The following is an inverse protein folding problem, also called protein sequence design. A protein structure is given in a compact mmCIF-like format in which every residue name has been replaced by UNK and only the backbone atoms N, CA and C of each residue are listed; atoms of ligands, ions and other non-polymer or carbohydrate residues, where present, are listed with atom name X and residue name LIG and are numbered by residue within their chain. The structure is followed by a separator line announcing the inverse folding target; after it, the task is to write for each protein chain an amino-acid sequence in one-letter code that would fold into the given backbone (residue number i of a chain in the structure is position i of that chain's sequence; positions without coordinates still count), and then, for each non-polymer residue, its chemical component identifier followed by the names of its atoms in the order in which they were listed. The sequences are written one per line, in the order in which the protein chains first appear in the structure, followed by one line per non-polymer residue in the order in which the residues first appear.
data_IF_605875514514
#
_entry.id   IF_605875514514
#
_cell.length_a   1.000
_cell.length_b   1.000
_cell.length_c   1.000
_cell.angle_alpha   90.00
_cell.angle_beta   90.00
_cell.angle_gamma   90.00
#
_symmetry.space_group_name_H-M   'P 1'
#
loop_
_entity.id
_entity.type
_entity.pdbx_description
1 polymer ?
#
# COMPACT_ATOMS: atom_id res chain seq x y z
N UNK A 1 9.63 15.13 13.83
CA UNK A 1 9.25 15.96 12.91
C UNK A 1 7.98 15.06 11.82
N UNK A 2 7.54 15.28 11.23
CA UNK A 2 6.49 14.70 10.52
C UNK A 2 7.10 14.07 8.90
N UNK A 3 7.41 13.28 8.55
CA UNK A 3 8.03 12.32 7.42
C UNK A 3 7.02 12.90 6.02
N UNK A 4 7.94 13.58 4.90
CA UNK A 4 7.67 14.03 3.93
C UNK A 4 8.38 13.31 2.70
N UNK A 5 7.55 13.59 1.49
CA UNK A 5 8.14 12.44 -0.15
C UNK A 5 9.51 12.91 -0.08
N UNK A 6 10.12 14.21 0.52
CA UNK A 6 11.44 14.22 0.36
C UNK A 6 12.38 13.73 1.20
N UNK A 7 11.86 13.59 2.56
CA UNK A 7 12.57 12.39 2.83
C UNK A 7 12.83 11.16 2.19
N UNK A 8 11.39 10.60 1.49
CA UNK A 8 11.68 9.61 0.70
C UNK A 8 12.71 9.56 -0.31
N UNK A 9 12.80 10.79 -0.72
CA UNK A 9 13.95 11.07 -1.80
C UNK A 9 15.39 11.14 -1.04
N UNK A 10 15.61 11.62 0.14
CA UNK A 10 16.77 11.50 0.75
C UNK A 10 17.40 10.19 1.05
N UNK A 11 16.29 9.24 1.90
CA UNK A 11 16.90 7.98 2.12
C UNK A 11 17.20 6.75 0.79
N UNK A 12 16.41 7.11 0.02
CA UNK A 12 17.10 6.42 -1.02
C UNK A 12 18.25 6.78 -1.33
N UNK A 13 19.09 8.01 -1.51
CA UNK A 13 20.17 8.52 -1.28
C UNK A 13 20.96 7.99 -0.78
N UNK A 14 20.54 8.12 0.26
CA UNK A 14 21.72 7.96 1.77
C UNK A 14 21.71 6.02 1.90
N UNK A 15 21.07 5.47 1.30
CA UNK A 15 20.66 3.90 1.34
C UNK A 15 19.93 3.53 2.81
N UNK A 16 19.05 4.52 3.12
CA UNK A 16 18.17 4.44 4.68
C UNK A 16 16.84 3.54 3.87
N UNK A 17 16.50 2.09 4.11
CA UNK A 17 15.53 0.88 3.99
C UNK A 17 14.01 2.13 4.64
N UNK A 18 13.58 1.75 3.35
CA UNK A 18 11.54 2.41 3.98
C UNK A 18 11.16 1.55 3.99
N UNK A 19 10.46 1.45 5.62
CA UNK A 19 9.43 0.60 6.28
C UNK A 19 8.20 1.14 6.12
N UNK A 20 7.35 0.76 5.35
CA UNK A 20 6.06 0.92 5.04
C UNK A 20 5.07 -0.30 5.50
N UNK A 21 4.06 -0.22 6.18
CA UNK A 21 2.45 -0.90 6.62
C UNK A 21 1.47 -0.58 6.14
N UNK A 22 0.38 -1.11 6.27
CA UNK A 22 -1.00 -0.78 5.90
C UNK A 22 -1.64 -0.67 7.44
N UNK A 23 -2.82 0.08 7.30
CA UNK A 23 -3.72 0.16 8.76
C UNK A 23 -4.71 0.56 8.33
N UNK A 24 -6.26 0.51 9.05
CA UNK A 24 -7.64 0.44 8.52
C UNK A 24 -8.01 1.28 9.77
N UNK A 25 -7.23 1.26 10.65
CA UNK A 25 -7.82 1.90 11.94
C UNK A 25 -7.16 2.92 12.87
N UNK A 26 -7.37 3.92 13.84
CA UNK A 26 -6.76 4.72 14.64
C UNK A 26 -6.17 3.68 15.79
N UNK A 27 -6.14 2.90 16.13
CA UNK A 27 -5.09 1.78 17.14
C UNK A 27 -4.12 1.44 16.73
N UNK A 28 -4.65 0.68 15.25
CA UNK A 28 -3.48 0.22 14.97
C UNK A 28 -2.18 1.09 14.34
N UNK A 29 -2.80 2.39 13.69
CA UNK A 29 -2.10 3.26 13.26
C UNK A 29 -1.03 4.43 14.15
N UNK A 30 -1.47 4.09 15.40
CA UNK A 30 -0.79 4.58 16.52
C UNK A 30 -0.01 3.91 16.88
N UNK A 31 -0.01 2.60 17.36
CA UNK A 31 1.13 1.51 17.64
C UNK A 31 1.98 1.47 16.26
N UNK A 32 1.88 1.29 15.03
CA UNK A 32 2.86 1.71 14.45
C UNK A 32 3.68 3.08 14.10
N UNK A 33 2.71 4.08 14.36
CA UNK A 33 3.64 5.71 14.38
C UNK A 33 4.44 5.64 15.50
N UNK A 34 4.34 5.26 16.48
CA UNK A 34 5.16 5.22 17.55
C UNK A 34 6.23 4.34 17.58
N UNK A 35 5.84 3.16 16.53
CA UNK A 35 7.00 1.81 16.33
C UNK A 35 8.00 2.51 15.45
N UNK A 36 7.50 3.24 14.64
CA UNK A 36 8.40 4.69 13.32
C UNK A 36 8.27 3.70 12.63
N UNK A 37 7.18 3.29 12.03
CA UNK A 37 6.79 2.89 10.78
C UNK A 37 7.12 4.02 9.87
N UNK A 38 7.59 4.76 8.57
CA UNK A 38 7.96 5.52 7.73
C UNK A 38 6.82 5.81 7.26
N UNK A 39 5.61 4.73 6.67
CA UNK A 39 4.71 5.32 5.62
C UNK A 39 3.78 4.70 6.26
N UNK A 40 2.69 4.70 6.37
CA UNK A 40 1.27 3.95 6.67
C UNK A 40 -0.20 4.10 5.21
N UNK A 41 -0.16 3.00 4.73
CA UNK A 41 -0.96 2.77 3.38
C UNK A 41 -2.03 2.64 4.08
N UNK A 42 -3.26 3.25 4.12
CA UNK A 42 -4.65 3.00 3.69
C UNK A 42 -5.11 2.48 2.23
N UNK A 43 -4.49 1.55 2.74
CA UNK A 43 -4.86 0.36 1.26
C UNK A 43 -5.91 -0.32 1.22
N UNK A 44 -6.31 -0.73 -0.74
CA UNK A 44 -7.76 -1.38 -0.48
C UNK A 44 -7.74 -2.66 -0.18
N UNK A 45 -6.45 -3.39 0.44
CA UNK A 45 -6.42 -4.21 0.83
C UNK A 45 -7.13 -4.85 2.45
N UNK A 46 -7.75 -3.43 2.56
CA UNK A 46 -8.58 -3.52 3.98
C UNK A 46 -9.99 -4.01 3.35
N UNK A 47 -10.78 -4.36 2.19
CA UNK A 47 -11.35 -4.83 1.80
C UNK A 47 -11.52 -6.09 1.99
N UNK A 48 -10.32 -6.85 1.63
CA UNK A 48 -10.27 -8.24 2.51
C UNK A 48 -10.06 -8.05 4.03
N UNK A 49 -9.01 -7.88 4.35
CA UNK A 49 -8.55 -8.04 5.73
C UNK A 49 -9.09 -7.75 7.15
N UNK A 50 -10.16 -6.75 6.44
CA UNK A 50 -11.45 -5.75 7.71
C UNK A 50 -12.50 -5.86 7.31
N UNK A 51 -12.61 -6.17 6.46
CA UNK A 51 -14.70 -6.20 5.51
C UNK A 51 -14.87 -7.55 4.55
N UNK A 52 -13.63 -8.51 4.81
CA UNK A 52 -14.11 -9.55 4.87
C UNK A 52 -14.55 -9.91 3.39
N UNK A 53 -14.12 -8.81 1.90
CA UNK A 53 -14.77 -9.15 0.65
C UNK A 53 -13.33 -10.17 0.21
N UNK A 54 -14.15 -11.12 -0.88
CA UNK A 54 -13.33 -11.60 -1.67
C UNK A 54 -12.11 -10.73 -1.97
N UNK A 55 -12.39 -10.01 -3.02
CA UNK A 55 -11.26 -9.12 -3.32
C UNK A 55 -11.29 -7.80 -2.97
N UNK A 56 -10.33 -6.85 -3.56
CA UNK A 56 -10.34 -5.60 -3.25
C UNK A 56 -11.40 -4.39 -4.41
N UNK A 57 -12.00 -5.10 -5.31
CA UNK A 57 -13.15 -4.48 -6.07
C UNK A 57 -14.39 -3.85 -5.54
N UNK A 58 -14.51 -4.43 -4.45
CA UNK A 58 -16.33 -4.39 -3.99
C UNK A 58 -16.02 -2.67 -3.41
N UNK A 59 -14.91 -2.61 -2.88
CA UNK A 59 -14.74 -0.97 -1.73
C UNK A 59 -14.76 -0.44 -2.11
N UNK A 60 -15.45 0.90 -1.49
CA UNK A 60 -16.06 2.54 -2.00
C UNK A 60 -14.67 3.01 -1.86
N UNK A 61 -15.11 4.60 -2.18
CA UNK A 61 -14.44 5.74 -2.04
C UNK A 61 -14.74 5.82 -0.81
N UNK A 62 -16.39 6.03 -0.62
CA UNK A 62 -16.42 6.16 1.03
C UNK A 62 -16.19 5.47 2.29
N UNK A 63 -15.57 4.49 2.11
CA UNK A 63 -15.29 3.01 3.14
C UNK A 63 -13.81 3.58 3.27
N UNK A 64 -13.20 3.57 2.24
CA UNK A 64 -11.70 4.29 1.88
C UNK A 64 -11.53 5.77 2.95
N UNK A 65 -11.82 6.64 2.56
CA UNK A 65 -12.16 7.79 2.77
C UNK A 65 -12.45 7.76 4.73
N UNK A 66 -13.29 7.06 5.03
CA UNK A 66 -13.91 6.43 6.33
C UNK A 66 -12.72 6.10 7.39
N UNK A 67 -11.98 5.14 6.83
CA UNK A 67 -11.11 4.61 7.20
C UNK A 67 -9.74 5.21 7.12
N UNK A 68 -9.32 5.95 5.85
CA UNK A 68 -8.43 7.33 6.00
C UNK A 68 -8.53 8.21 6.86
N UNK A 69 -9.63 8.52 7.32
CA UNK A 69 -10.12 9.59 8.55
C UNK A 69 -9.40 9.17 9.87
N UNK A 70 -10.16 7.59 9.84
CA UNK A 70 -9.56 7.30 11.06
C UNK A 70 -8.01 7.04 11.55
N UNK A 71 -7.52 6.38 10.35
CA UNK A 71 -5.84 6.60 10.32
C UNK A 71 -5.07 7.79 10.46
N UNK A 72 -5.09 8.62 10.41
CA UNK A 72 -5.26 10.09 10.25
C UNK A 72 -4.90 10.54 11.59
N UNK A 73 -5.99 10.55 12.18
CA UNK A 73 -6.12 10.36 14.02
C UNK A 73 -5.20 10.13 14.79
N UNK A 74 -4.97 8.74 14.02
CA UNK A 74 -3.41 8.35 14.89
C UNK A 74 -2.03 8.41 14.74
N UNK A 75 -2.23 9.25 13.47
CA UNK A 75 -0.50 9.56 12.97
C UNK A 75 -0.09 10.60 13.04
N UNK A 76 1.08 10.78 13.73
CA UNK A 76 2.12 11.83 14.18
C UNK A 76 3.06 12.01 13.23
N UNK A 77 4.00 11.14 12.45
CA UNK A 77 4.91 11.44 12.21
C UNK A 77 4.95 10.65 10.45
N UNK A 78 4.41 9.41 10.66
CA UNK A 78 4.00 8.61 9.67
C UNK A 78 3.71 9.12 8.30
N UNK A 79 4.38 8.79 7.15
CA UNK A 79 3.36 9.55 6.27
C UNK A 79 2.01 8.76 5.39
N UNK A 80 1.37 9.09 5.61
CA UNK A 80 0.12 8.53 5.24
C UNK A 80 -0.67 8.62 3.61
N UNK A 81 -0.84 7.74 3.02
CA UNK A 81 -1.20 7.29 2.12
C UNK A 81 -2.41 6.68 1.61
N UNK A 82 -3.32 7.45 0.93
CA UNK A 82 -4.28 6.37 0.83
C UNK A 82 -4.72 5.68 -0.44
N UNK A 83 -4.80 4.61 -1.04
CA UNK A 83 -4.92 4.40 -2.04
C UNK A 83 -6.63 4.64 -2.95
N UNK A 84 -6.84 4.80 -4.18
CA UNK A 84 -7.69 4.82 -5.16
C UNK A 84 -8.46 4.03 -5.08
N UNK A 85 -9.77 3.76 -5.09
CA UNK A 85 -10.16 2.50 -5.26
C UNK A 85 -10.52 1.85 -6.46
N UNK A 86 -11.11 0.76 -6.78
CA UNK A 86 -11.15 0.53 -8.51
C UNK A 86 -11.99 1.37 -8.78
N UNK A 87 -11.87 1.86 -9.88
CA UNK A 87 -12.68 2.47 -11.42
C UNK A 87 -13.07 3.97 -10.53
N UNK A 88 -12.12 4.63 -9.67
CA UNK A 88 -12.33 5.42 -9.08
C UNK A 88 -11.37 6.78 -9.48
N UNK A 89 -10.53 6.45 -10.94
CA UNK A 89 -9.41 6.95 -10.90
C UNK A 89 -9.06 6.53 -12.70
N UNK A 90 -9.45 5.66 -12.95
CA UNK A 90 -9.00 4.75 -14.17
C UNK A 90 -10.23 5.50 -15.19
N UNK A 91 -11.70 6.28 -14.77
CA UNK A 91 -12.41 6.82 -16.02
C UNK A 91 -11.70 7.73 -16.98
N UNK A 92 -11.15 8.65 -15.79
CA UNK A 92 -10.44 9.90 -16.59
C UNK A 92 -9.35 10.78 -15.83
N UNK A 93 -8.11 11.68 -16.39
CA UNK A 93 -7.51 12.58 -15.39
C UNK A 93 -8.27 13.17 -14.27
N UNK A 94 -9.83 13.79 -15.28
CA UNK A 94 -10.43 14.45 -13.93
C UNK A 94 -11.14 13.70 -13.16
N UNK A 95 -11.57 12.82 -13.40
CA UNK A 95 -12.18 11.93 -11.99
C UNK A 95 -10.74 11.87 -11.24
N UNK A 96 -9.78 11.14 -11.54
CA UNK A 96 -8.73 11.14 -10.49
C UNK A 96 -8.37 12.32 -9.63
N UNK A 97 -8.42 13.19 -10.59
CA UNK A 97 -8.21 14.54 -9.75
C UNK A 97 -9.44 15.10 -8.29
N UNK A 98 -11.05 15.41 -8.67
CA UNK A 98 -11.31 15.53 -8.23
C UNK A 98 -11.55 14.10 -6.87
N UNK A 99 -11.42 12.84 -7.33
CA UNK A 99 -11.46 11.64 -5.87
C UNK A 99 -10.09 12.22 -5.14
N UNK A 100 -9.16 12.63 -5.58
CA UNK A 100 -8.14 12.67 -4.85
C UNK A 100 -7.72 14.31 -4.17
N UNK A 101 -8.30 15.07 -4.83
CA UNK A 101 -8.41 16.35 -3.83
C UNK A 101 -9.42 16.14 -3.00
N UNK A 102 -10.65 14.81 -2.71
CA UNK A 102 -11.57 14.72 -2.23
C UNK A 102 -10.78 14.23 -0.99
N UNK A 103 -9.56 12.55 -1.49
CA UNK A 103 -8.65 12.44 -0.08
C UNK A 103 -7.85 13.26 0.70
N UNK A 104 -7.62 14.07 0.13
CA UNK A 104 -6.27 14.63 0.65
C UNK A 104 -7.35 16.02 1.43
N UNK A 105 -8.51 15.86 0.84
CA UNK A 105 -9.16 17.47 2.26
C UNK A 105 -9.47 16.54 3.37
N UNK A 106 -10.74 15.89 3.07
CA UNK A 106 -11.58 14.94 3.59
C UNK A 106 -10.82 14.43 4.89
N UNK A 107 -9.57 13.65 4.79
CA UNK A 107 -8.72 12.75 5.23
C UNK A 107 -7.64 13.31 6.47
N UNK A 108 -6.97 13.97 5.88
CA UNK A 108 -5.52 14.83 5.79
C UNK A 108 -4.18 13.47 5.23
N UNK A 109 -4.89 12.74 4.64
CA UNK A 109 -3.40 12.30 4.17
C UNK A 109 -2.74 13.20 3.40
N UNK A 110 -1.25 12.31 3.02
CA UNK A 110 -0.63 13.35 2.56
C UNK A 110 -0.10 13.02 0.58
N UNK A 111 -0.57 11.83 0.82
CA UNK A 111 -0.45 11.09 -0.68
C UNK A 111 -1.70 10.06 -1.05
N UNK A 112 -1.81 9.91 -2.32
CA UNK A 112 -2.24 8.82 -3.02
C UNK A 112 -1.75 8.25 -3.64
N UNK A 113 -1.81 6.48 -3.73
CA UNK A 113 -1.72 5.49 -4.93
C UNK A 113 -2.55 5.38 -5.78
N UNK A 114 -2.22 4.71 -6.63
CA UNK A 114 -2.90 4.31 -7.80
C UNK A 114 -2.41 2.97 -8.22
N UNK A 115 -2.81 2.65 -9.23
CA UNK A 115 -2.06 1.00 -9.94
C UNK A 115 -2.18 1.32 -11.55
N UNK A 116 -1.19 0.60 -12.32
CA UNK A 116 -0.83 0.97 -13.17
C UNK A 116 0.45 1.77 -13.75
N UNK A 117 1.05 1.71 -14.74
CA UNK A 117 2.08 2.76 -15.49
C UNK A 117 1.53 2.94 -16.84
N UNK A 118 0.58 2.20 -17.76
CA UNK A 118 0.22 1.98 -19.12
C UNK A 118 0.25 3.61 -19.29
N UNK A 119 -0.19 4.04 -20.65
CA UNK A 119 0.35 5.16 -21.15
C UNK A 119 -0.74 6.07 -20.64
N UNK A 120 -2.02 5.54 -20.91
CA UNK A 120 -2.93 6.70 -20.09
C UNK A 120 -3.24 6.72 -18.16
N UNK A 121 -2.45 6.07 -17.75
CA UNK A 121 -2.20 6.21 -15.99
C UNK A 121 -1.38 6.97 -16.04
N UNK A 122 -0.02 7.08 -16.24
CA UNK A 122 1.11 7.65 -16.83
C UNK A 122 0.45 9.38 -16.87
N UNK A 123 -0.50 9.45 -17.99
CA UNK A 123 -0.86 10.62 -17.83
C UNK A 123 -1.88 11.38 -17.11
N UNK A 124 -2.46 10.19 -16.12
CA UNK A 124 -3.14 10.75 -15.09
C UNK A 124 -1.98 11.24 -13.61
N UNK A 125 -1.13 10.31 -13.74
CA UNK A 125 -0.52 10.72 -12.84
C UNK A 125 -0.13 12.05 -13.07
N UNK A 126 0.67 12.07 -14.17
CA UNK A 126 0.99 13.68 -14.28
C UNK A 126 0.20 15.07 -14.04
N UNK A 127 -1.32 14.63 -14.88
CA UNK A 127 -1.82 15.55 -14.88
C UNK A 127 -2.26 15.74 -13.27
N UNK A 128 -1.84 14.26 -11.99
CA UNK A 128 -2.11 14.73 -10.86
C UNK A 128 -1.02 15.68 -10.20
N UNK A 129 -0.01 15.30 -10.24
CA UNK A 129 1.32 15.77 -9.79
C UNK A 129 1.71 17.55 -10.05
N UNK A 130 1.05 17.65 -11.61
CA UNK A 130 1.46 18.73 -12.05
C UNK A 130 0.46 20.01 -10.91
N UNK A 131 -0.54 19.18 -10.63
CA UNK A 131 -1.57 20.10 -9.59
C UNK A 131 -1.54 19.87 -8.06
N UNK A 132 -0.37 19.25 -7.89
CA UNK A 132 -0.01 19.15 -6.44
C UNK A 132 -0.52 18.34 -5.35
N UNK A 133 -0.87 17.21 -6.35
CA UNK A 133 -0.98 15.51 -5.79
C UNK A 133 0.13 15.05 -5.66
N UNK A 134 0.05 14.48 -4.59
CA UNK A 134 1.48 13.66 -4.47
C UNK A 134 1.48 12.29 -4.42
N UNK A 135 1.61 11.78 -5.44
CA UNK A 135 1.46 10.57 -6.15
C UNK A 135 2.21 9.43 -5.92
N UNK A 136 1.92 7.81 -5.34
CA UNK A 136 2.91 6.75 -4.85
C UNK A 136 2.05 5.64 -6.20
N UNK A 137 3.05 5.89 -7.26
CA UNK A 137 2.72 4.75 -8.26
C UNK A 137 2.63 2.77 -7.08
N UNK A 138 1.83 2.01 -8.44
CA UNK A 138 1.81 0.82 -8.47
C UNK A 138 2.36 0.03 -9.66
N UNK A 139 3.14 -0.88 -9.92
CA UNK A 139 3.08 -1.33 -10.41
C UNK A 139 3.81 -3.10 -10.53
N UNK A 140 3.74 -4.23 -11.40
CA UNK A 140 3.94 -5.83 -11.22
C UNK A 140 2.28 -5.73 -10.98
N UNK A 141 1.99 -7.00 -10.10
CA UNK A 141 0.79 -7.35 -9.87
C UNK A 141 0.05 -6.76 -9.06
N UNK A 142 -1.20 -5.88 -9.91
CA UNK A 142 -2.38 -4.96 -9.24
C UNK A 142 -3.11 -5.36 -9.20
N UNK A 143 -3.45 -5.52 -7.67
CA UNK A 143 -4.83 -6.32 -7.31
C UNK A 143 -5.91 -6.04 -7.82
N UNK A 144 -6.24 -4.85 -8.09
CA UNK A 144 -7.65 -4.26 -8.98
C UNK A 144 -7.71 -4.58 -10.43
N UNK A 145 -6.60 -5.28 -10.85
CA UNK A 145 -7.16 -6.25 -12.24
C UNK A 145 -6.76 -7.38 -11.93
N UNK A 146 -7.57 -8.35 -11.27
CA UNK A 146 -7.07 -9.57 -10.25
C UNK A 146 -8.02 -10.34 -11.36
N UNK A 147 -9.26 -9.70 -12.02
CA UNK A 147 -9.69 -10.79 -12.97
C UNK A 147 -8.77 -10.78 -14.39
N UNK A 148 -8.50 -9.83 -14.71
CA UNK A 148 -7.37 -9.62 -16.29
C UNK A 148 -6.10 -10.45 -15.38
N UNK A 149 -5.86 -10.64 -14.53
CA UNK A 149 -4.76 -11.64 -14.27
C UNK A 149 -5.02 -13.09 -13.79
N UNK A 150 -6.27 -13.33 -13.64
CA UNK A 150 -6.93 -14.78 -13.80
C UNK A 150 -6.26 -15.12 -11.97
N UNK A 151 -6.15 -14.00 -10.97
CA UNK A 151 -6.15 -14.64 -9.37
C UNK A 151 -4.52 -13.75 -9.43
N UNK A 152 -4.13 -13.67 -7.95
CA UNK A 152 -2.90 -13.28 -7.18
C UNK A 152 -1.56 -13.92 -7.57
N UNK A 153 -1.12 -14.03 -9.05
CA UNK A 153 0.26 -14.52 -9.74
C UNK A 153 1.00 -13.74 -10.12
N UNK A 154 2.55 -14.31 -9.51
CA UNK A 154 3.52 -13.55 -9.86
C UNK A 154 3.66 -12.58 -11.76
N UNK A 155 4.19 -11.51 -11.38
CA UNK A 155 4.06 -10.99 -12.99
C UNK A 155 5.16 -10.88 -13.47
N UNK A 156 5.63 -10.41 -14.23
CA UNK A 156 7.12 -10.23 -14.89
C UNK A 156 8.29 -11.16 -15.04
N UNK A 157 7.10 -12.57 -15.50
CA UNK A 157 8.17 -13.92 -15.48
C UNK A 157 8.69 -13.69 -17.01
N UNK A 158 7.86 -13.62 -17.92
CA UNK A 158 8.59 -13.83 -19.22
C UNK A 158 9.55 -12.23 -19.72
N UNK A 159 10.00 -12.17 -20.42
CA UNK A 159 10.99 -11.47 -21.05
C UNK A 159 9.85 -9.82 -21.41
N UNK A 160 8.28 -10.12 -22.14
CA UNK A 160 7.93 -8.95 -22.84
C UNK A 160 7.00 -8.18 -21.38
N UNK A 161 7.07 -9.16 -20.46
CA UNK A 161 5.93 -8.75 -19.39
C UNK A 161 6.48 -7.87 -18.22
N UNK A 162 8.41 -8.50 -18.20
CA UNK A 162 8.73 -8.19 -17.70
C UNK A 162 9.45 -6.66 -18.37
N UNK A 163 9.87 -6.19 -19.23
CA UNK A 163 9.98 -5.18 -20.01
C UNK A 163 9.06 -4.11 -19.69
N UNK A 164 7.84 -4.83 -20.02
CA UNK A 164 6.65 -3.35 -19.69
C UNK A 164 6.61 -3.15 -18.35
N UNK A 165 6.90 -3.90 -17.09
CA UNK A 165 6.86 -3.79 -16.00
C UNK A 165 7.90 -2.62 -15.65
N UNK A 166 9.20 -2.59 -16.57
CA UNK A 166 9.88 -1.80 -16.17
C UNK A 166 9.45 -0.70 -17.10
N UNK A 167 8.86 -0.19 -18.36
CA UNK A 167 8.57 0.83 -18.90
C UNK A 167 7.49 1.73 -18.27
N UNK A 168 6.71 1.15 -17.65
CA UNK A 168 5.75 1.18 -16.69
C UNK A 168 5.80 2.17 -15.57
N UNK A 169 6.88 1.10 -14.91
CA UNK A 169 7.75 1.93 -14.01
C UNK A 169 8.50 3.65 -14.11
N UNK A 170 8.91 3.45 -15.16
CA UNK A 170 9.92 4.89 -15.60
C UNK A 170 8.90 5.46 -15.93
N UNK A 171 7.70 4.84 -16.51
CA UNK A 171 6.90 6.29 -17.20
C UNK A 171 6.02 6.84 -16.07
N UNK A 172 5.65 6.09 -14.64
CA UNK A 172 5.50 6.58 -13.38
C UNK A 172 6.65 7.97 -12.86
N UNK A 173 7.40 7.38 -13.13
CA UNK A 173 8.63 8.46 -12.49
C UNK A 173 8.60 9.43 -13.36
N UNK A 174 8.60 9.32 -14.55
CA UNK A 174 8.75 10.61 -15.49
C UNK A 174 7.47 11.59 -15.38
N UNK A 175 6.14 10.84 -14.92
CA UNK A 175 4.78 11.38 -14.71
C UNK A 175 5.13 12.27 -13.47
N UNK A 176 6.20 12.12 -12.88
CA UNK A 176 5.83 12.98 -11.50
C UNK A 176 5.33 12.23 -9.75
N UNK A 177 6.16 10.67 -10.16
CA UNK A 177 5.86 9.91 -8.77
C UNK A 177 6.59 9.79 -7.88
N UNK A 178 6.05 9.98 -6.58
CA UNK A 178 7.20 9.94 -5.33
C UNK A 178 8.23 9.03 -5.67
N UNK A 179 7.31 8.23 -5.44
CA UNK A 179 7.69 6.42 -4.93
C UNK A 179 6.81 5.63 -5.92
N UNK A 180 7.18 4.10 -6.38
CA UNK A 180 6.49 3.78 -7.01
C UNK A 180 6.43 1.50 -5.89
N UNK A 181 5.70 1.11 -5.85
CA UNK A 181 5.18 0.09 -5.11
C UNK A 181 5.62 -0.83 -6.78
N UNK A 182 6.46 -1.91 -6.51
CA UNK A 182 6.59 -3.00 -7.44
C UNK A 182 5.84 -4.40 -6.35
N UNK A 183 4.98 -5.00 -6.83
CA UNK A 183 4.16 -5.84 -6.15
C UNK A 183 4.62 -7.43 -6.71
N UNK A 184 4.99 -8.19 -6.26
CA UNK A 184 4.61 -9.81 -6.50
C UNK A 184 5.45 -9.99 -7.91
N UNK A 185 6.56 -9.10 -8.13
CA UNK A 185 7.03 -9.73 -9.08
C UNK A 185 8.65 -10.50 -9.17
N UNK A 186 9.92 -10.87 -10.42
CA UNK A 186 11.35 -11.45 -9.90
C UNK A 186 12.15 -10.38 -9.03
N UNK A 187 12.67 -11.44 -8.12
CA UNK A 187 13.86 -10.05 -7.18
C UNK A 187 14.51 -9.40 -8.07
N UNK A 188 15.77 -10.16 -9.75
CA UNK A 188 16.18 -9.67 -10.19
C UNK A 188 15.64 -8.52 -11.17
N UNK A 189 14.44 -8.47 -11.43
CA UNK A 189 13.41 -7.62 -12.01
C UNK A 189 13.38 -6.43 -11.48
N UNK A 190 13.27 -6.61 -10.08
CA UNK A 190 12.54 -5.68 -9.39
C UNK A 190 14.05 -4.83 -9.11
N UNK A 191 15.50 -5.60 -8.73
CA UNK A 191 16.84 -4.41 -8.53
C UNK A 191 16.95 -3.91 -9.68
N UNK A 192 16.81 -4.74 -10.73
CA UNK A 192 16.69 -3.39 -12.36
C UNK A 192 15.70 -2.20 -12.48
N UNK A 193 14.80 -2.48 -11.97
CA UNK A 193 13.78 -1.01 -11.56
C UNK A 193 14.70 -0.10 -10.74
N UNK A 194 14.95 -0.81 -9.58
CA UNK A 194 15.17 0.16 -8.61
C UNK A 194 16.80 0.82 -8.72
N UNK A 195 17.07 0.60 -9.55
CA UNK A 195 18.30 0.51 -9.90
C UNK A 195 18.06 1.92 -11.27
N UNK A 196 17.45 1.50 -12.00
CA UNK A 196 17.20 2.33 -12.85
C UNK A 196 16.57 3.68 -12.34
N UNK A 197 15.31 3.98 -11.53
CA UNK A 197 14.74 4.74 -10.70
C UNK A 197 15.44 5.65 -9.81
N UNK A 198 15.20 6.85 -9.84
CA UNK A 198 15.93 7.75 -9.10
C UNK A 198 14.54 8.36 -8.22
N UNK A 199 13.38 7.62 -7.86
CA UNK A 199 12.80 7.82 -6.87
C UNK A 199 12.98 6.41 -6.18
N UNK A 200 12.23 6.52 -4.84
CA UNK A 200 12.24 5.09 -4.02
C UNK A 200 11.09 4.28 -4.97
N UNK A 201 11.52 2.69 -4.56
CA UNK A 201 11.08 1.47 -4.80
C UNK A 201 10.52 0.66 -3.54
N UNK A 202 9.07 0.34 -3.39
CA UNK A 202 8.46 -0.45 -2.66
C UNK A 202 8.29 -1.91 -2.56
N UNK A 203 8.85 -2.58 -2.10
CA UNK A 203 8.55 -4.08 -2.94
C UNK A 203 7.82 -4.71 -1.63
N UNK A 204 6.67 -5.41 -2.25
CA UNK A 204 6.24 -6.70 -1.56
C UNK A 204 5.92 -7.51 -2.24
N UNK A 205 6.68 -8.69 -2.16
CA UNK A 205 7.02 -10.06 -2.96
C UNK A 205 7.96 -9.65 -3.88
N UNK A 206 8.56 -8.28 -4.21
CA UNK A 206 9.56 -8.33 -4.94
C UNK A 206 11.07 -8.60 -4.95
N UNK A 207 11.08 -9.30 -3.46
CA UNK A 207 12.66 -9.58 -2.74
C UNK A 207 13.53 -8.52 -2.24
N UNK A 208 14.36 -8.61 -1.71
CA UNK A 208 15.12 -7.49 -0.91
C UNK A 208 15.83 -6.07 -1.08
N UNK A 209 16.05 -5.94 -2.75
CA UNK A 209 16.81 -5.25 -3.11
C UNK A 209 15.99 -3.97 -3.38
N UNK A 210 14.68 -3.70 -3.13
CA UNK A 210 13.74 -2.41 -3.31
C UNK A 210 14.42 -1.77 -2.13
N UNK A 211 14.11 -0.35 -2.41
CA UNK A 211 14.85 0.66 -1.26
C UNK A 211 13.66 0.73 0.04
N UNK A 212 12.80 0.24 -0.31
CA UNK A 212 11.91 -0.55 0.92
C UNK A 212 11.11 -1.69 0.68
N UNK A 213 10.24 -1.50 1.82
CA UNK A 213 9.58 -2.72 1.61
C UNK A 213 7.90 -2.25 2.39
N UNK A 214 6.98 -3.11 1.97
CA UNK A 214 5.65 -3.08 2.23
C UNK A 214 4.94 -4.47 2.86
N UNK A 215 4.45 -4.75 3.87
CA UNK A 215 2.95 -5.46 3.73
C UNK A 215 1.90 -5.17 5.01
N UNK A 216 0.86 -6.32 4.48
CA UNK A 216 -0.21 -5.85 4.89
C UNK A 216 -0.01 -6.32 6.54
N UNK A 217 -0.38 -5.49 6.83
CA UNK A 217 -0.20 -5.61 8.76
C UNK A 217 -0.98 -6.73 9.47
N UNK A 218 -2.10 -7.49 8.90
CA UNK A 218 -2.76 -8.25 9.12
C UNK A 218 -2.05 -9.34 8.53
N UNK A 219 -1.44 -9.40 8.21
CA UNK A 219 -0.15 -10.61 7.65
C UNK A 219 1.22 -10.64 8.47
N UNK A 220 1.63 -9.53 8.45
CA UNK A 220 2.82 -9.27 9.22
C UNK A 220 2.36 -9.63 10.40
N UNK A 221 1.10 -9.45 11.08
CA UNK A 221 0.66 -9.84 12.71
C UNK A 221 -0.02 -10.99 12.71
N UNK A 222 0.48 -11.69 11.79
CA UNK A 222 -0.12 -13.28 11.59
C UNK A 222 -1.86 -13.19 12.25
N UNK A 223 -2.23 -12.19 11.56
CA UNK A 223 -4.42 -12.36 12.06
C UNK A 223 -4.75 -12.97 10.74
N UNK A 224 -4.28 -13.23 9.47
CA UNK A 224 -4.07 -13.67 8.56
C UNK A 224 -4.96 -15.35 8.58
N UNK A 225 -6.29 -15.70 8.13
CA UNK A 225 -6.36 -17.38 8.02
C UNK A 225 -5.03 -18.15 6.99
N UNK A 226 -4.87 -17.04 5.97
CA UNK A 226 -3.70 -17.48 4.73
C UNK A 226 -2.42 -16.24 4.33
N UNK A 227 -1.62 -16.94 4.50
CA UNK A 227 -0.45 -16.14 4.53
C UNK A 227 -0.11 -16.24 3.05
N UNK A 228 0.45 -15.27 2.13
CA UNK A 228 1.16 -14.56 0.85
C UNK A 228 2.40 -15.25 1.19
N UNK A 229 2.70 -15.85 0.10
CA UNK A 229 4.13 -17.17 0.01
C UNK A 229 5.46 -15.71 0.64
N UNK A 230 5.06 -14.49 0.16
CA UNK A 230 6.41 -13.64 0.19
C UNK A 230 6.13 -12.68 1.81
N UNK A 231 4.60 -13.08 2.45
CA UNK A 231 4.32 -12.28 4.10
C UNK A 231 5.05 -13.27 5.51
N UNK A 232 5.91 -13.33 5.95
CA UNK A 232 6.52 -13.44 6.85
C UNK A 232 5.83 -12.88 8.28
N UNK A 233 5.05 -13.87 8.50
CA UNK A 233 4.35 -13.17 10.22
C UNK A 233 5.48 -13.03 11.37
N UNK A 234 5.35 -12.34 12.03
CA UNK A 234 6.19 -11.92 13.19
C UNK A 234 5.55 -11.61 14.36
N UNK A 235 4.29 -12.19 14.22
CA UNK A 235 3.65 -12.86 15.24
C UNK A 235 2.25 -13.53 15.20
N UNK A 236 2.03 -13.94 16.17
CA UNK A 236 0.53 -15.02 15.99
C UNK A 236 -0.64 -14.67 16.44
N UNK A 237 -0.84 -13.26 16.72
CA UNK A 237 -1.75 -12.70 16.92
C UNK A 237 -3.10 -12.95 17.20
N UNK A 238 -3.69 -14.13 16.22
CA UNK A 238 -4.67 -15.06 15.60
C UNK A 238 -4.91 -15.59 16.91
N UNK A 239 -3.66 -16.56 17.25
CA UNK A 239 -3.79 -17.94 18.76
C UNK A 239 -4.11 -16.88 20.01
N UNK A 240 -3.20 -16.08 19.89
CA UNK A 240 -2.90 -14.42 21.19
C UNK A 240 -4.62 -14.35 21.55
N UNK A 241 -5.26 -13.59 20.22
CA UNK A 241 -6.82 -13.78 20.73
C UNK A 241 -7.58 -14.76 20.96
N UNK A 242 -7.84 -16.04 20.61
CA UNK A 242 -8.30 -16.98 20.25
C UNK A 242 -7.99 -17.44 22.26
N UNK A 243 -6.78 -17.08 22.62
CA UNK A 243 -6.69 -17.37 23.75
C UNK A 243 -6.97 -17.27 24.76
N UNK A 244 -7.07 -15.47 24.76
CA UNK A 244 -7.60 -14.58 25.37
C UNK A 244 -9.01 -14.66 25.64
N UNK A 245 -9.39 -14.59 24.67
CA UNK A 245 -11.31 -14.52 24.31
C UNK A 245 -11.45 -16.12 25.21
N UNK A 246 -10.89 -17.44 25.29
CA UNK A 246 -11.06 -18.01 25.63
C UNK A 246 -11.18 -18.18 27.25
N UNK A 247 -9.55 -18.00 27.76
CA UNK A 247 -9.47 -17.20 29.03
C UNK A 247 -10.92 -16.41 29.42
N UNK A 248 -10.95 -15.47 29.28
CA UNK A 248 -11.97 -14.51 29.53
C UNK A 248 -13.67 -15.22 29.42
N UNK A 249 -14.04 -16.09 28.67
CA UNK A 249 -15.39 -16.81 28.43
C UNK A 249 -15.18 -17.73 29.42
N UNK A 250 -14.12 -18.16 29.93
CA UNK A 250 -13.82 -19.28 31.04
C UNK A 250 -14.19 -18.80 32.55
N UNK A 251 -13.36 -17.38 32.48
CA UNK A 251 -13.57 -16.55 33.78
C UNK A 251 -14.84 -16.28 34.36
N UNK A 252 -15.57 -15.69 33.06
CA UNK A 252 -17.28 -15.58 33.08
C UNK A 252 -17.69 -16.68 33.16
N UNK A 253 -17.99 -17.82 32.35
CA UNK A 253 -18.64 -18.90 32.96
C UNK A 253 -18.53 -19.42 34.04
N UNK A 254 -17.24 -19.64 35.02
CA UNK A 254 -17.09 -20.00 36.16
C UNK A 254 -17.32 -18.62 37.70
N UNK A 255 -17.99 -17.44 37.00
CA UNK A 255 -18.08 -16.80 38.02
C UNK A 255 -16.80 -16.47 38.45
N UNK A 256 -15.42 -16.36 38.09
CA UNK A 256 -14.07 -16.04 38.78
C UNK A 256 -13.46 -14.61 38.18
N UNK A 257 -14.47 -13.69 37.21
CA UNK A 257 -14.44 -12.39 36.68
C UNK A 257 -15.42 -11.62 37.80
#
# INVERSE_FOLDING_TARGET
MAITIHHFKQWKQDGRPIVALTAWDCLLAKVLDEAGVDLILVGDSLAMVALGYDTTLPITLDEMLHHTKAVCRGVTKALVVCDLPFLSYQESPQQALSVAGQVLKETQAKAVKLEGGYPAMAETVQFLTQRGIPVMGHVGLTPQSVHQFGGYRKQGKDPDSAERILEEAIALESAGAFAVVLEHIPADLAATITHKLKIPTIGIGAGSNCDGQVLVTADLLGLSDWQPPFAKPYANLRQSVADAVQGFSQEVRSHKF
#
